data_IF_818513868640
#
_entry.id   IF_818513868640
#
_cell.length_a   1.000
_cell.length_b   1.000
_cell.length_c   1.000
_cell.angle_alpha   90.00
_cell.angle_beta   90.00
_cell.angle_gamma   90.00
#
_symmetry.space_group_name_H-M   'P 1'
#
loop_
_entity.id
_entity.type
_entity.pdbx_description
1 polymer ?
#
# COMPACT_ATOMS: atom_id res chain seq x y z
N UNK A 1 -24.45 -10.34 -19.97
CA UNK A 1 -23.26 -9.91 -20.63
C UNK A 1 -21.98 -10.13 -19.11
N UNK A 2 -21.09 -11.70 -19.24
CA UNK A 2 -20.49 -12.14 -18.26
C UNK A 2 -19.22 -11.53 -17.97
N UNK A 3 -18.96 -10.41 -17.33
CA UNK A 3 -17.14 -9.79 -17.95
C UNK A 3 -16.10 -11.37 -17.36
N UNK A 4 -15.37 -10.94 -18.43
CA UNK A 4 -14.27 -11.93 -17.84
C UNK A 4 -13.25 -11.25 -17.46
N UNK A 5 -12.34 -12.18 -17.16
CA UNK A 5 -11.37 -12.46 -15.99
C UNK A 5 -10.39 -11.48 -16.06
N UNK A 6 -10.29 -11.64 -17.25
CA UNK A 6 -9.27 -10.25 -18.00
C UNK A 6 -9.20 -8.65 -17.52
N UNK A 7 -10.91 -8.17 -17.21
CA UNK A 7 -11.54 -6.88 -16.91
C UNK A 7 -11.26 -6.39 -15.48
N UNK A 8 -11.37 -7.86 -14.47
CA UNK A 8 -11.64 -7.98 -13.09
C UNK A 8 -10.21 -7.58 -12.51
N UNK A 9 -8.95 -7.57 -13.63
CA UNK A 9 -7.11 -7.58 -13.17
C UNK A 9 -7.30 -6.52 -13.21
N UNK A 10 -7.85 -5.61 -14.56
CA UNK A 10 -6.80 -4.31 -14.70
C UNK A 10 -7.45 -3.21 -13.94
N UNK A 11 -8.51 -3.70 -13.15
CA UNK A 11 -8.90 -2.24 -11.74
C UNK A 11 -8.14 -2.50 -10.67
N UNK A 12 -7.49 -3.82 -10.44
CA UNK A 12 -6.68 -3.71 -9.27
C UNK A 12 -4.96 -3.64 -9.27
N UNK A 13 -4.67 -3.51 -10.67
CA UNK A 13 -3.23 -2.90 -10.98
C UNK A 13 -2.68 -1.73 -10.87
N UNK A 14 -3.72 -0.81 -10.89
CA UNK A 14 -2.99 0.29 -10.53
C UNK A 14 -3.17 1.07 -9.27
N UNK A 15 -3.00 0.11 -8.36
CA UNK A 15 -2.57 0.62 -6.80
C UNK A 15 -1.10 -0.15 -6.23
N UNK A 16 -0.38 -0.83 -7.24
CA UNK A 16 0.99 -1.35 -6.74
C UNK A 16 2.14 -0.86 -7.16
N UNK A 17 1.94 0.18 -7.43
CA UNK A 17 3.19 0.81 -8.64
C UNK A 17 4.45 2.19 -7.12
N UNK A 18 4.40 2.29 -6.86
CA UNK A 18 4.43 2.93 -5.96
C UNK A 18 5.03 2.34 -5.03
N UNK A 19 5.91 1.34 -4.48
CA UNK A 19 7.13 1.33 -3.59
C UNK A 19 8.58 0.14 -5.05
N UNK A 20 9.29 1.33 -5.19
CA UNK A 20 10.98 1.08 -5.71
C UNK A 20 11.83 2.43 -5.66
N UNK A 21 12.25 2.99 -4.96
CA UNK A 21 13.33 3.82 -5.08
C UNK A 21 13.84 4.26 -3.85
N UNK A 22 14.77 3.78 -3.61
CA UNK A 22 16.02 4.57 -2.53
C UNK A 22 17.41 4.07 -3.26
N UNK A 23 17.77 4.74 -3.28
CA UNK A 23 19.00 4.71 -3.93
C UNK A 23 20.26 6.04 -3.73
N UNK A 24 21.37 6.29 -2.80
CA UNK A 24 21.79 6.93 -2.66
C UNK A 24 22.78 7.32 -3.76
N UNK A 25 22.84 8.80 -3.76
CA UNK A 25 23.97 9.82 -4.75
C UNK A 25 25.15 9.72 -3.79
N UNK A 26 26.42 9.32 -4.51
CA UNK A 26 27.71 10.07 -4.06
C UNK A 26 28.63 10.17 -5.22
N UNK A 27 28.99 11.44 -5.08
CA UNK A 27 29.29 12.18 -6.00
C UNK A 27 30.57 11.74 -7.24
N UNK A 28 30.66 12.27 -8.58
CA UNK A 28 31.92 12.52 -9.26
C UNK A 28 31.49 13.95 -10.11
N UNK A 29 33.00 14.79 -10.20
CA UNK A 29 33.11 15.92 -10.39
C UNK A 29 32.29 16.45 -11.76
N UNK A 30 32.34 17.65 -11.81
CA UNK A 30 31.99 18.53 -13.18
C UNK A 30 33.29 18.45 -13.94
N UNK A 31 33.62 18.61 -15.36
CA UNK A 31 34.21 19.35 -15.64
C UNK A 31 33.84 20.93 -16.62
N UNK A 32 34.15 21.90 -16.25
CA UNK A 32 33.89 23.46 -17.37
C UNK A 32 34.15 22.80 -18.69
N UNK A 33 32.95 23.40 -19.53
CA UNK A 33 33.85 23.75 -20.75
C UNK A 33 33.18 25.23 -21.20
N UNK A 34 33.31 26.25 -21.88
CA UNK A 34 32.56 27.23 -22.12
C UNK A 34 31.92 27.90 -23.49
N UNK A 35 31.02 28.59 -23.01
CA UNK A 35 29.95 28.59 -23.99
C UNK A 35 30.72 29.95 -25.46
N UNK A 36 29.78 29.63 -26.32
CA UNK A 36 29.56 30.76 -27.31
C UNK A 36 28.34 30.57 -28.30
N UNK A 37 27.82 31.71 -28.57
CA UNK A 37 26.60 31.65 -29.88
C UNK A 37 25.37 31.31 -29.30
N UNK A 38 24.38 31.85 -28.84
CA UNK A 38 23.38 32.87 -29.86
C UNK A 38 22.17 32.36 -30.01
N UNK A 39 21.17 32.47 -29.11
CA UNK A 39 19.68 32.07 -29.74
C UNK A 39 19.05 32.24 -28.50
N UNK A 40 18.17 32.95 -28.41
CA UNK A 40 17.13 33.08 -27.27
C UNK A 40 16.23 32.42 -27.96
N UNK A 41 15.70 31.28 -27.55
CA UNK A 41 14.22 30.34 -27.61
C UNK A 41 13.80 30.45 -26.33
N UNK A 42 12.58 31.09 -26.33
CA UNK A 42 12.29 30.49 -24.86
C UNK A 42 11.34 29.06 -24.43
N UNK A 43 12.27 28.38 -23.43
CA UNK A 43 12.16 27.06 -23.31
C UNK A 43 11.15 27.15 -22.66
N UNK A 44 9.69 26.65 -23.32
CA UNK A 44 8.88 26.08 -22.80
C UNK A 44 9.26 24.97 -21.70
N UNK A 45 9.20 24.93 -20.71
CA UNK A 45 9.87 23.95 -19.18
C UNK A 45 8.82 23.01 -18.75
N UNK A 46 8.28 22.64 -20.35
CA UNK A 46 7.18 21.63 -20.21
C UNK A 46 8.34 20.22 -19.61
N UNK A 47 7.36 19.24 -18.69
CA UNK A 47 7.81 18.02 -18.49
C UNK A 47 8.33 17.21 -19.76
N UNK A 48 9.81 17.33 -19.66
CA UNK A 48 10.58 16.69 -21.08
C UNK A 48 9.66 15.29 -21.42
N UNK A 49 9.71 15.01 -22.65
CA UNK A 49 9.25 13.39 -23.10
C UNK A 49 9.90 12.79 -22.36
N UNK A 50 8.92 11.72 -21.53
CA UNK A 50 9.47 10.11 -20.59
C UNK A 50 10.72 9.74 -21.40
N UNK A 51 11.60 9.57 -20.75
CA UNK A 51 12.92 8.64 -20.58
C UNK A 51 12.48 7.32 -21.40
N UNK A 52 12.12 7.20 -22.41
CA UNK A 52 11.64 5.57 -22.75
C UNK A 52 13.21 5.08 -23.25
N UNK A 53 13.36 4.39 -22.00
CA UNK A 53 13.93 2.92 -21.65
C UNK A 53 12.99 2.13 -22.41
N UNK A 54 13.76 0.96 -22.94
CA UNK A 54 13.31 -0.52 -22.72
C UNK A 54 11.41 -1.20 -21.95
N UNK A 55 11.06 0.20 -21.77
CA UNK A 55 9.97 -0.10 -20.62
C UNK A 55 8.75 -0.74 -21.55
N UNK A 56 8.12 -1.66 -22.05
CA UNK A 56 7.06 -1.60 -22.58
C UNK A 56 5.48 -1.27 -22.71
N UNK A 57 5.09 -0.74 -23.85
CA UNK A 57 3.97 0.13 -24.18
C UNK A 57 2.78 -0.22 -23.20
N UNK A 58 2.70 -0.12 -22.11
CA UNK A 58 1.82 -0.20 -20.65
C UNK A 58 1.79 -1.55 -20.16
N UNK A 59 0.78 -1.76 -18.88
CA UNK A 59 1.12 -2.76 -17.83
C UNK A 59 0.77 -4.50 -18.72
N UNK A 60 -0.08 -4.51 -19.67
CA UNK A 60 -0.25 -6.15 -20.41
C UNK A 60 0.80 -6.06 -20.68
N UNK A 61 1.42 -5.62 -21.69
CA UNK A 61 2.67 -5.91 -22.32
C UNK A 61 4.40 -6.14 -21.31
N UNK A 62 4.10 -5.94 -19.88
CA UNK A 62 5.17 -6.03 -18.57
C UNK A 62 4.71 -7.75 -17.88
N UNK A 63 3.13 -8.41 -18.38
CA UNK A 63 2.75 -9.31 -17.77
C UNK A 63 2.97 -10.39 -18.99
N UNK A 64 4.29 -10.98 -18.73
CA UNK A 64 4.67 -12.50 -19.30
C UNK A 64 4.57 -13.27 -18.86
N UNK A 65 4.34 -14.41 -19.32
CA UNK A 65 4.14 -15.76 -18.97
C UNK A 65 4.85 -16.29 -17.82
N UNK A 66 6.45 -15.43 -17.86
CA UNK A 66 7.60 -15.57 -17.09
C UNK A 66 7.55 -14.77 -15.94
N UNK A 67 7.14 -13.66 -16.21
CA UNK A 67 6.58 -12.74 -14.93
C UNK A 67 5.31 -13.24 -14.02
N UNK A 68 4.27 -13.88 -14.55
CA UNK A 68 3.13 -14.66 -14.35
C UNK A 68 4.09 -16.08 -13.06
N UNK A 69 4.52 -16.85 -14.04
CA UNK A 69 4.94 -17.72 -12.99
C UNK A 69 6.10 -17.13 -11.76
N UNK A 70 6.19 -16.19 -11.70
CA UNK A 70 7.21 -15.75 -10.80
C UNK A 70 6.33 -15.08 -9.59
N UNK A 71 4.75 -14.70 -9.90
CA UNK A 71 4.25 -13.79 -9.22
C UNK A 71 3.25 -14.86 -8.76
N UNK A 72 2.93 -16.35 -9.35
CA UNK A 72 2.38 -17.19 -8.71
C UNK A 72 3.06 -17.87 -7.59
N UNK A 73 4.48 -18.03 -8.12
CA UNK A 73 5.75 -18.89 -7.04
C UNK A 73 6.06 -17.86 -5.50
N UNK A 74 5.80 -16.57 -5.90
CA UNK A 74 6.31 -15.47 -4.77
C UNK A 74 4.86 -15.55 -3.89
N UNK A 75 3.51 -15.86 -4.25
CA UNK A 75 2.89 -16.07 -3.48
C UNK A 75 2.41 -17.02 -2.95
N UNK A 76 2.59 -18.62 -3.69
CA UNK A 76 3.03 -19.76 -2.85
C UNK A 76 3.54 -19.58 -1.37
N UNK A 77 4.93 -18.80 -1.98
CA UNK A 77 5.79 -18.65 -0.74
C UNK A 77 5.25 -17.88 0.63
N UNK A 78 4.47 -16.80 -0.35
CA UNK A 78 3.93 -16.07 0.75
C UNK A 78 3.02 -16.58 2.03
N UNK A 79 2.22 -17.77 1.04
CA UNK A 79 0.96 -18.24 1.74
C UNK A 79 1.79 -19.25 2.98
N UNK A 80 2.89 -20.04 2.47
CA UNK A 80 3.36 -20.82 3.15
C UNK A 80 4.24 -20.09 4.63
N UNK A 81 4.72 -18.98 4.12
CA UNK A 81 5.16 -18.06 5.25
C UNK A 81 4.21 -17.43 6.34
N UNK A 82 2.89 -17.66 6.09
CA UNK A 82 2.37 -16.69 7.28
C UNK A 82 1.96 -17.72 8.64
N UNK A 83 1.99 -17.06 9.65
CA UNK A 83 2.50 -17.22 10.92
C UNK A 83 1.11 -18.23 11.58
N UNK A 84 1.25 -18.77 12.53
CA UNK A 84 0.26 -19.45 13.37
C UNK A 84 -0.96 -18.83 13.55
N UNK A 85 -1.01 -17.30 14.11
CA UNK A 85 -2.05 -16.63 14.48
C UNK A 85 -2.69 -15.46 13.58
N UNK A 86 -1.91 -15.85 11.88
CA UNK A 86 -2.57 -15.43 10.61
C UNK A 86 -1.47 -13.87 10.43
N UNK A 87 -0.89 -13.63 11.23
CA UNK A 87 0.22 -12.39 11.07
C UNK A 87 1.49 -13.22 9.95
N UNK A 88 2.11 -11.64 9.22
CA UNK A 88 3.07 -11.97 8.62
C UNK A 88 4.79 -11.42 9.34
N UNK A 89 5.56 -11.37 8.65
CA UNK A 89 6.98 -10.83 9.30
C UNK A 89 7.67 -12.59 9.87
N UNK A 90 8.99 -11.40 10.19
CA UNK A 90 9.85 -12.41 10.69
C UNK A 90 10.84 -11.62 12.09
N UNK A 91 11.34 -11.85 12.60
CA UNK A 91 12.53 -11.19 13.74
C UNK A 91 11.95 -10.43 14.60
N UNK A 92 12.26 -9.03 14.37
CA UNK A 92 11.64 -7.53 14.55
C UNK A 92 10.09 -7.39 14.21
N UNK A 93 10.21 -7.89 12.69
CA UNK A 93 8.89 -7.87 12.25
C UNK A 93 7.55 -8.32 12.44
N UNK A 94 8.16 -9.86 13.03
CA UNK A 94 7.35 -10.59 13.42
C UNK A 94 5.58 -10.23 14.04
N UNK A 95 4.63 -10.21 13.30
CA UNK A 95 3.18 -9.69 13.37
C UNK A 95 2.85 -8.19 13.52
N UNK A 96 4.17 -7.54 12.69
CA UNK A 96 3.95 -6.69 12.62
C UNK A 96 2.79 -6.49 11.74
N UNK A 97 1.72 -5.20 11.79
CA UNK A 97 0.48 -4.53 11.11
C UNK A 97 0.51 -4.21 9.90
N UNK A 98 1.46 -3.50 9.41
CA UNK A 98 1.50 -3.39 8.32
C UNK A 98 2.05 -4.36 7.10
N UNK A 99 3.28 -5.09 7.30
CA UNK A 99 3.61 -6.37 6.80
C UNK A 99 2.84 -7.05 6.29
N UNK A 100 1.39 -7.59 7.71
CA UNK A 100 0.83 -8.76 7.42
C UNK A 100 -0.56 -7.87 6.69
N UNK A 101 -0.85 -6.65 6.52
CA UNK A 101 -1.78 -5.63 5.60
C UNK A 101 -1.15 -5.92 4.68
N UNK A 102 0.25 -5.60 4.25
CA UNK A 102 0.87 -5.39 2.90
C UNK A 102 0.39 -7.25 1.81
N UNK A 103 0.76 -7.77 2.97
CA UNK A 103 0.65 -9.35 2.54
C UNK A 103 -0.75 -9.85 1.98
N UNK A 104 -1.45 -9.36 2.75
CA UNK A 104 -3.21 -9.37 2.53
C UNK A 104 -3.81 -9.01 1.20
N UNK A 105 -3.28 -7.47 1.24
CA UNK A 105 -3.41 -6.76 -0.06
C UNK A 105 -2.78 -7.83 -1.66
N UNK A 106 -1.30 -8.24 -1.27
CA UNK A 106 -0.86 -8.95 -2.15
C UNK A 106 -1.69 -10.22 -2.97
N UNK A 107 -2.17 -10.82 -1.80
CA UNK A 107 -2.99 -11.96 -2.22
C UNK A 107 -4.46 -11.54 -2.94
N UNK A 108 -5.05 -10.13 -2.51
CA UNK A 108 -6.17 -9.52 -3.06
C UNK A 108 -5.93 -8.74 -4.54
N UNK A 109 -4.80 -8.38 -4.74
CA UNK A 109 -4.17 -8.38 -5.93
C UNK A 109 -4.50 -9.20 -7.23
N UNK A 110 -4.34 -10.59 -6.56
CA UNK A 110 -4.41 -11.38 -7.97
C UNK A 110 -6.19 -11.79 -8.17
N UNK A 111 -7.26 -11.41 -7.25
CA UNK A 111 -8.49 -11.31 -7.56
C UNK A 111 -8.91 -11.93 -6.53
N UNK A 112 -7.73 -12.45 -5.01
CA UNK A 112 -8.41 -13.33 -4.46
C UNK A 112 -9.63 -12.47 -3.68
N UNK A 113 -10.52 -12.50 -2.66
CA UNK A 113 -10.92 -12.18 -1.45
C UNK A 113 -10.85 -12.73 -0.62
N UNK A 114 -11.10 -12.34 0.98
CA UNK A 114 -11.77 -12.80 2.41
C UNK A 114 -12.82 -13.95 2.13
N UNK A 115 -12.42 -15.09 1.84
CA UNK A 115 -12.91 -16.22 1.87
C UNK A 115 -13.46 -16.78 0.60
N UNK A 116 -12.73 -16.77 -0.20
CA UNK A 116 -12.74 -16.70 -2.02
C UNK A 116 -11.49 -16.71 -2.63
N UNK A 117 -11.48 -17.86 -3.50
CA UNK A 117 -10.09 -17.78 -4.08
C UNK A 117 -9.32 -18.60 -3.56
N UNK A 118 -8.42 -19.05 -4.01
CA UNK A 118 -6.87 -19.22 -3.49
C UNK A 118 -6.05 -19.31 -2.57
N UNK A 119 -6.14 -17.70 -2.32
CA UNK A 119 -5.54 -17.28 -0.97
C UNK A 119 -7.00 -16.76 -0.43
N UNK A 120 -7.98 -17.00 -0.44
CA UNK A 120 -9.15 -16.84 0.66
C UNK A 120 -8.84 -17.30 2.16
N UNK A 121 -8.70 -18.02 2.39
CA UNK A 121 -7.60 -18.48 3.65
C UNK A 121 -6.98 -17.76 4.34
N UNK A 122 -5.91 -17.83 3.39
CA UNK A 122 -4.92 -16.66 3.83
C UNK A 122 -5.13 -15.07 4.44
N UNK A 123 -6.29 -14.88 3.47
CA UNK A 123 -6.28 -12.85 3.83
C UNK A 123 -7.37 -13.06 5.09
N UNK A 124 -8.26 -14.02 5.01
CA UNK A 124 -9.47 -14.34 6.25
C UNK A 124 -8.26 -14.61 7.74
N UNK A 125 -7.54 -14.83 7.81
CA UNK A 125 -6.79 -14.96 9.01
C UNK A 125 -5.78 -14.05 9.24
N UNK A 126 -5.68 -13.42 7.76
CA UNK A 126 -4.64 -11.91 7.97
C UNK A 126 -5.31 -11.02 8.56
N UNK A 127 -7.10 -10.62 8.40
CA UNK A 127 -7.83 -10.27 8.42
C UNK A 127 -7.87 -10.14 9.95
N UNK A 128 -8.62 -11.53 10.30
CA UNK A 128 -8.39 -11.37 11.32
C UNK A 128 -7.62 -10.84 12.71
N UNK A 129 -6.46 -11.22 12.19
CA UNK A 129 -5.08 -10.73 13.06
C UNK A 129 -5.23 -9.30 13.12
N UNK A 130 -5.40 -8.72 12.17
CA UNK A 130 -6.07 -7.02 12.28
C UNK A 130 -6.82 -6.34 12.73
N UNK A 131 -7.78 -6.80 12.80
CA UNK A 131 -8.57 -6.93 13.61
C UNK A 131 -8.74 -7.06 14.95
N UNK A 132 -8.44 -7.71 15.64
CA UNK A 132 -7.58 -8.20 16.96
C UNK A 132 -6.74 -7.43 17.47
N UNK A 133 -6.08 -6.99 16.40
CA UNK A 133 -5.10 -5.35 16.96
C UNK A 133 -5.55 -4.64 16.49
N UNK A 134 -6.80 -4.21 16.52
CA UNK A 134 -7.73 -2.95 16.32
C UNK A 134 -7.89 -3.02 17.77
N UNK A 135 -7.97 -1.65 18.69
CA UNK A 135 -8.54 -1.03 19.96
C UNK A 135 -9.17 -0.53 20.02
N UNK A 136 -10.30 -0.07 20.79
CA UNK A 136 -11.20 0.30 21.03
C UNK A 136 -11.30 1.80 20.54
N UNK A 137 -9.96 2.49 20.80
CA UNK A 137 -10.09 3.61 19.91
C UNK A 137 -10.16 4.14 18.68
N UNK A 138 -9.72 2.37 17.86
CA UNK A 138 -9.69 2.42 16.45
C UNK A 138 -8.11 2.37 16.22
N UNK A 139 -7.15 2.42 17.23
CA UNK A 139 -5.46 2.47 16.78
C UNK A 139 -5.34 1.19 16.62
N UNK A 140 -4.70 0.62 15.33
CA UNK A 140 -4.51 0.00 15.12
C UNK A 140 -2.77 -0.34 15.39
N UNK A 141 -2.14 -1.03 15.68
CA UNK A 141 -0.74 -1.25 16.12
C UNK A 141 -0.76 -2.44 17.02
N UNK A 142 0.51 -2.85 17.01
CA UNK A 142 1.16 -4.53 17.84
C UNK A 142 2.40 -3.58 18.90
N UNK A 143 2.44 -3.27 20.29
CA UNK A 143 3.41 -2.78 20.28
C UNK A 143 4.75 -3.49 20.43
N UNK A 144 4.61 -4.91 20.48
CA UNK A 144 5.95 -5.85 20.65
C UNK A 144 6.56 -6.24 19.09
N UNK A 145 5.93 -5.37 18.55
CA UNK A 145 6.09 -5.60 16.96
C UNK A 145 6.75 -4.26 15.98
N UNK A 146 5.62 -3.23 16.84
CA UNK A 146 6.13 -1.64 16.79
C UNK A 146 7.70 -1.20 16.22
N UNK A 147 7.73 -1.02 15.10
CA UNK A 147 9.36 -0.59 14.54
C UNK A 147 8.71 1.24 14.85
N UNK A 148 9.43 2.34 15.24
CA UNK A 148 9.55 3.26 15.30
C UNK A 148 8.52 4.50 14.84
N UNK A 149 7.12 3.72 14.42
CA UNK A 149 6.07 4.49 13.57
C UNK A 149 4.99 3.51 13.49
N UNK A 150 3.89 3.82 14.67
CA UNK A 150 2.95 2.67 14.92
C UNK A 150 2.15 3.49 13.27
N UNK A 151 1.98 4.71 13.31
CA UNK A 151 1.18 5.28 12.37
C UNK A 151 1.44 4.61 11.05
N UNK A 152 2.47 3.80 10.56
CA UNK A 152 2.46 3.05 9.69
C UNK A 152 1.43 1.57 9.29
N UNK A 153 1.48 0.82 10.29
CA UNK A 153 0.91 0.01 11.07
C UNK A 153 -0.46 0.14 11.03
N UNK A 154 -0.80 1.67 11.21
CA UNK A 154 -2.46 2.10 11.13
C UNK A 154 -2.77 2.52 10.12
N UNK A 155 -1.83 2.80 9.26
CA UNK A 155 -2.33 3.12 7.83
C UNK A 155 -2.33 2.24 6.69
N UNK A 156 -1.81 1.03 7.05
CA UNK A 156 -1.54 -0.25 5.92
C UNK A 156 -2.43 -0.59 6.58
N UNK A 157 -2.80 -1.65 7.88
CA UNK A 157 -3.78 -2.01 8.40
C UNK A 157 -5.64 -1.33 8.42
N UNK A 158 -5.59 -0.01 8.02
CA UNK A 158 -6.83 0.81 7.40
C UNK A 158 -7.03 0.43 6.14
N UNK A 159 -6.28 0.33 5.49
CA UNK A 159 -6.43 0.47 4.16
C UNK A 159 -6.42 -0.82 3.79
N UNK A 160 -6.33 -2.10 4.05
CA UNK A 160 -6.34 -3.07 4.02
C UNK A 160 -8.03 -3.99 4.84
N UNK A 161 -8.39 -3.21 6.09
CA UNK A 161 -9.83 -2.96 6.29
C UNK A 161 -10.55 -2.47 5.19
N UNK A 162 -10.29 -1.52 4.50
CA UNK A 162 -11.23 -0.72 3.87
C UNK A 162 -11.47 -1.74 2.66
N UNK A 163 -9.94 -2.38 1.55
CA UNK A 163 -10.52 -3.23 0.86
C UNK A 163 -11.10 -3.90 0.79
N UNK A 164 -10.90 -5.07 1.80
CA UNK A 164 -11.24 -5.98 2.19
C UNK A 164 -12.88 -5.62 2.59
N UNK A 165 -13.20 -4.94 3.34
CA UNK A 165 -14.72 -4.26 3.27
C UNK A 165 -15.43 -4.08 2.02
N UNK A 166 -14.81 -3.34 0.92
CA UNK A 166 -14.99 -3.18 -0.01
C UNK A 166 -15.62 -4.29 -0.94
N UNK A 167 -14.89 -5.01 -0.89
CA UNK A 167 -15.10 -6.70 -1.44
C UNK A 167 -16.06 -7.56 -0.62
N UNK A 168 -16.55 -7.52 0.89
CA UNK A 168 -17.27 -8.66 1.02
C UNK A 168 -18.37 -7.68 1.71
N UNK A 169 -18.53 -6.45 2.02
CA UNK A 169 -19.36 -5.91 3.05
C UNK A 169 -19.69 -6.67 4.40
N UNK A 170 -18.88 -7.23 5.38
CA UNK A 170 -18.92 -7.99 6.82
C UNK A 170 -19.03 -6.41 7.04
N UNK A 171 -20.09 -6.69 8.12
CA UNK A 171 -20.03 -5.87 9.27
C UNK A 171 -18.95 -5.53 10.53
N UNK A 172 -18.52 -6.44 10.76
CA UNK A 172 -17.58 -6.67 11.95
C UNK A 172 -16.08 -5.45 11.54
N UNK A 173 -16.07 -5.81 9.39
CA UNK A 173 -15.14 -5.09 9.25
C UNK A 173 -15.27 -3.66 9.42
N UNK A 174 -16.31 -3.34 8.67
CA UNK A 174 -17.31 -1.96 9.08
C UNK A 174 -16.76 -1.13 10.41
N UNK A 175 -17.46 -1.83 11.39
CA UNK A 175 -17.28 -1.20 12.91
C UNK A 175 -15.67 -0.97 13.28
N UNK A 176 -14.93 -1.70 12.45
CA UNK A 176 -13.10 -1.47 12.77
C UNK A 176 -12.77 -0.47 12.12
N UNK A 177 -13.04 -0.52 11.16
CA UNK A 177 -12.94 0.30 9.45
C UNK A 177 -12.91 1.87 9.94
N UNK A 178 -14.42 1.92 10.66
CA UNK A 178 -15.07 3.57 10.98
C UNK A 178 -14.01 3.78 12.15
N UNK A 179 -13.60 3.21 13.19
CA UNK A 179 -13.10 3.64 14.30
C UNK A 179 -11.24 4.05 13.65
N UNK A 180 -11.23 3.16 12.95
CA UNK A 180 -9.45 3.38 12.35
C UNK A 180 -9.64 4.93 11.58
N UNK A 181 -10.68 4.88 10.90
CA UNK A 181 -10.61 6.16 9.88
C UNK A 181 -10.88 7.72 10.96
N UNK A 182 -11.70 7.14 11.86
CA UNK A 182 -12.26 8.47 12.61
C UNK A 182 -10.68 8.66 13.55
N UNK A 183 -9.97 7.93 13.97
CA UNK A 183 -8.79 7.86 14.24
C UNK A 183 -7.63 8.72 13.51
N UNK A 184 -7.17 8.60 12.05
CA UNK A 184 -6.55 8.93 11.31
C UNK A 184 -7.60 10.62 11.37
N UNK A 185 -8.34 10.61 11.10
CA UNK A 185 -9.46 12.18 10.93
C UNK A 185 -8.22 13.19 12.27
N UNK A 186 -9.07 12.29 13.42
CA UNK A 186 -8.77 13.13 14.91
C UNK A 186 -7.44 13.12 15.13
N UNK A 187 -6.23 12.87 14.19
CA UNK A 187 -5.05 13.06 14.58
C UNK A 187 -4.20 14.31 13.63
N UNK A 188 -4.93 14.21 12.19
CA UNK A 188 -4.37 14.74 11.03
C UNK A 188 -4.04 16.36 11.95
N UNK A 189 -2.71 17.14 11.40
CA UNK A 189 -2.31 18.30 11.55
C UNK A 189 -2.79 19.30 11.42
N UNK A 190 -2.63 20.82 11.45
CA UNK A 190 -2.92 21.79 10.97
C UNK A 190 -2.30 22.11 9.74
N UNK A 191 -1.44 21.60 9.12
CA UNK A 191 -1.25 21.20 7.55
C UNK A 191 -1.45 20.31 7.10
N UNK A 192 -2.57 19.38 7.65
CA UNK A 192 -3.11 18.03 6.85
C UNK A 192 -2.06 17.00 6.92
N UNK A 193 -0.83 17.07 7.86
CA UNK A 193 -0.17 15.63 7.90
C UNK A 193 0.15 15.09 9.11
N UNK A 194 0.51 13.84 9.35
CA UNK A 194 0.58 12.92 10.42
C UNK A 194 2.27 12.39 10.33
N UNK A 195 2.66 11.65 11.46
CA UNK A 195 3.68 11.29 12.02
C UNK A 195 3.79 9.95 11.87
N UNK A 196 4.78 9.61 13.31
CA UNK A 196 4.72 8.31 13.54
C UNK A 196 4.10 8.16 14.82
N UNK A 197 3.68 8.97 15.77
CA UNK A 197 2.49 8.75 16.85
C UNK A 197 1.02 9.73 15.75
N UNK A 198 0.16 9.09 16.53
CA UNK A 198 -1.82 9.62 16.56
C UNK A 198 -1.73 11.18 17.24
N UNK A 199 -0.96 12.28 17.29
CA UNK A 199 -0.76 13.21 17.66
C UNK A 199 -0.54 14.30 16.42
N UNK A 200 -1.65 15.29 16.40
CA UNK A 200 -1.78 16.52 15.71
C UNK A 200 0.10 17.55 16.01
N UNK A 201 0.96 17.23 16.01
CA UNK A 201 1.95 17.83 16.14
C UNK A 201 2.79 18.14 14.91
N UNK A 202 3.80 17.12 13.84
CA UNK A 202 4.61 17.40 13.25
C UNK A 202 3.70 15.81 12.03
N UNK A 203 4.81 16.41 10.80
CA UNK A 203 4.32 15.51 9.80
C UNK A 203 5.53 14.73 9.59
N UNK A 204 5.44 14.01 8.53
CA UNK A 204 6.04 12.94 7.65
C UNK A 204 5.43 12.39 6.49
N UNK A 205 6.24 12.74 5.27
CA UNK A 205 5.36 12.88 3.81
C UNK A 205 5.48 11.37 3.72
N UNK A 206 5.75 10.10 4.13
CA UNK A 206 5.14 8.90 4.03
C UNK A 206 4.27 8.50 4.71
N UNK A 207 4.21 8.91 6.22
CA UNK A 207 3.08 8.24 6.81
C UNK A 207 1.78 9.22 6.37
N UNK A 208 1.83 10.35 5.62
CA UNK A 208 1.15 10.89 5.56
C UNK A 208 0.08 10.79 4.38
N UNK A 209 1.15 10.06 3.16
CA UNK A 209 0.21 9.16 2.45
C UNK A 209 0.28 7.95 2.61
N UNK A 210 0.79 7.21 3.02
CA UNK A 210 -0.26 6.09 3.85
C UNK A 210 -1.63 6.15 4.56
N UNK A 211 -1.60 7.39 4.87
CA UNK A 211 -3.29 7.74 5.83
C UNK A 211 -3.99 8.36 4.95
N UNK A 212 -3.39 9.10 3.50
CA UNK A 212 -4.27 9.41 2.83
C UNK A 212 -4.80 8.42 1.50
N UNK A 213 -3.96 7.27 1.55
CA UNK A 213 -4.35 6.11 0.92
C UNK A 213 -5.42 5.04 1.79
N UNK A 214 -4.82 4.90 2.70
CA UNK A 214 -6.19 4.04 3.80
C UNK A 214 -7.53 5.39 3.85
N UNK A 215 -7.89 6.43 4.15
CA UNK A 215 -8.43 7.19 3.60
C UNK A 215 -9.46 7.31 2.42
N UNK A 216 -8.41 7.29 1.32
CA UNK A 216 -9.32 6.90 -0.08
C UNK A 216 -9.91 5.78 -0.19
N UNK A 217 -9.41 4.36 0.17
CA UNK A 217 -9.91 3.29 -0.08
C UNK A 217 -11.07 3.51 1.22
N UNK A 218 -10.80 3.78 2.19
CA UNK A 218 -12.36 3.79 2.92
C UNK A 218 -13.45 5.08 2.05
N UNK A 219 -13.25 5.92 1.51
CA UNK A 219 -14.27 6.50 0.75
C UNK A 219 -14.78 5.57 -0.71
N UNK A 220 -13.79 5.25 -0.96
CA UNK A 220 -14.24 3.73 -2.17
C UNK A 220 -14.98 2.94 -1.16
N UNK A 221 -14.65 2.24 -0.38
CA UNK A 221 -15.93 1.23 0.62
C UNK A 221 -16.87 1.80 0.42
N UNK A 222 -17.21 3.35 0.45
CA UNK A 222 -18.39 3.71 1.28
C UNK A 222 -18.53 4.29 2.38
N UNK A 223 -17.27 4.31 2.99
CA UNK A 223 -17.51 5.08 4.08
C UNK A 223 -17.22 6.53 3.96
N UNK A 224 -18.40 7.95 4.68
CA UNK A 224 -17.72 8.76 5.07
C UNK A 224 -16.83 9.50 5.71
N UNK A 225 -15.40 10.08 4.74
CA UNK A 225 -14.25 10.58 5.25
C UNK A 225 -13.87 12.18 5.23
#
# INVERSE_FOLDING_TARGET
MPMTRSMMRGLVVGAACIALAVVPWLGAAHPSAAGAGTGADEKDVGFGDPRHGDVPEGAAAMITPETDRVIESGLAWLARSQNADGSFGTGTYRGNIAVTSLAGLAFMATGSSPGRGPYGPQIDRALEYVMDNTSPSGFIAVAAASTHGPMYSHGFGTLFLAEAYGMTHRTEIREKLQKAVRLIIDTQNSEGGWRYQPVRRDADLSVTICQINALRAARNAGLYV
#
